data_IF_126328918103
#
_entry.id   IF_126328918103
#
_cell.length_a   1.000
_cell.length_b   1.000
_cell.length_c   1.000
_cell.angle_alpha   90.00
_cell.angle_beta   90.00
_cell.angle_gamma   90.00
#
_symmetry.space_group_name_H-M   'P 1'
#
loop_
_entity.id
_entity.type
_entity.pdbx_description
1 polymer ?
#
# COMPACT_ATOMS: atom_id res chain seq x y z
N UNK A 1 -16.38 -19.57 22.59
CA UNK A 1 -15.04 -20.02 22.68
C UNK A 1 -14.46 -19.11 21.33
N UNK A 2 -13.69 -18.03 21.94
CA UNK A 2 -13.25 -17.26 21.14
C UNK A 2 -11.65 -17.39 20.86
N UNK A 3 -11.09 -18.04 19.55
CA UNK A 3 -9.47 -18.24 19.61
C UNK A 3 -9.66 -16.46 19.01
N UNK A 4 -9.15 -15.73 19.73
CA UNK A 4 -8.22 -14.64 19.13
C UNK A 4 -7.00 -15.29 18.74
N UNK A 5 -6.60 -15.46 17.34
CA UNK A 5 -5.45 -15.68 16.52
C UNK A 5 -4.62 -14.60 17.36
N UNK A 6 -4.10 -15.27 18.27
CA UNK A 6 -2.45 -14.55 18.92
C UNK A 6 -1.53 -14.53 17.57
N UNK A 7 -1.46 -13.41 16.91
CA UNK A 7 -0.60 -13.53 15.91
C UNK A 7 1.08 -13.45 16.65
N UNK A 8 1.18 -15.04 16.42
CA UNK A 8 2.78 -15.22 17.12
C UNK A 8 3.59 -13.90 17.05
N UNK A 9 4.01 -13.51 17.92
CA UNK A 9 5.47 -12.34 18.05
C UNK A 9 6.12 -12.30 16.62
N UNK A 10 6.01 -13.79 16.38
CA UNK A 10 6.89 -13.56 15.43
C UNK A 10 6.53 -13.27 13.96
N UNK A 11 5.35 -13.03 13.56
CA UNK A 11 4.47 -13.02 12.57
C UNK A 11 4.70 -11.45 12.44
N UNK A 12 4.33 -11.12 13.66
CA UNK A 12 4.21 -8.96 13.58
C UNK A 12 5.56 -8.76 13.07
N UNK A 13 6.45 -9.36 13.88
CA UNK A 13 8.32 -8.82 13.63
C UNK A 13 8.62 -9.59 12.06
N UNK A 14 8.46 -9.84 11.33
CA UNK A 14 8.58 -10.36 9.54
C UNK A 14 7.28 -9.18 8.96
N UNK A 15 6.27 -9.34 9.18
CA UNK A 15 5.51 -8.11 8.97
C UNK A 15 6.02 -6.64 8.86
N UNK A 16 6.54 -6.45 10.02
CA UNK A 16 6.90 -5.08 10.50
C UNK A 16 8.45 -4.36 9.50
N UNK A 17 8.95 -5.72 9.68
CA UNK A 17 10.57 -5.59 8.68
C UNK A 17 10.17 -5.30 6.96
N UNK A 18 9.31 -6.34 6.83
CA UNK A 18 8.65 -6.38 5.10
C UNK A 18 8.45 -4.67 4.95
N UNK A 19 7.49 -4.06 5.58
CA UNK A 19 6.81 -2.97 5.69
C UNK A 19 7.77 -2.17 5.70
N UNK A 20 8.92 -2.15 6.90
CA UNK A 20 9.98 -0.99 6.14
C UNK A 20 10.73 -1.14 5.30
N UNK A 21 11.18 -2.22 4.67
CA UNK A 21 11.60 -2.88 3.96
C UNK A 21 10.85 -1.83 2.48
N UNK A 22 9.59 -2.20 2.54
CA UNK A 22 8.26 -1.90 1.30
C UNK A 22 8.93 -0.24 1.44
N UNK A 23 8.91 0.52 2.38
CA UNK A 23 8.71 1.90 2.44
C UNK A 23 9.81 2.62 2.01
N UNK A 24 11.42 2.03 2.22
CA UNK A 24 12.67 1.87 1.07
C UNK A 24 12.26 2.07 -0.02
N UNK A 25 12.23 0.83 -0.67
CA UNK A 25 12.04 0.24 -2.16
C UNK A 25 11.06 1.20 -2.64
N UNK A 26 9.81 1.67 -1.76
CA UNK A 26 8.62 2.56 -2.64
C UNK A 26 9.24 3.64 -2.82
N UNK A 27 10.24 4.39 -1.80
CA UNK A 27 10.22 6.08 -1.75
C UNK A 27 11.59 5.61 -3.42
N UNK A 28 12.37 4.66 -3.54
CA UNK A 28 13.26 4.65 -4.34
C UNK A 28 12.64 4.28 -5.71
N UNK A 29 11.56 3.28 -5.65
CA UNK A 29 10.59 3.41 -6.91
C UNK A 29 9.75 4.38 -7.33
N UNK A 30 9.51 5.41 -6.33
CA UNK A 30 8.53 6.84 -6.67
C UNK A 30 9.48 7.89 -7.63
N UNK A 31 11.21 7.59 -6.82
CA UNK A 31 12.03 8.40 -7.81
C UNK A 31 12.31 8.50 -9.02
N UNK A 32 12.80 6.69 -9.21
CA UNK A 32 12.82 6.71 -10.56
C UNK A 32 11.66 6.67 -11.41
N UNK A 33 10.53 6.36 -10.92
CA UNK A 33 9.40 6.19 -11.99
C UNK A 33 8.80 7.58 -12.39
N UNK A 34 9.47 8.59 -11.20
CA UNK A 34 8.90 10.22 -11.75
C UNK A 34 10.18 10.57 -12.62
N UNK A 35 11.29 10.05 -12.88
CA UNK A 35 11.97 10.44 -13.75
C UNK A 35 12.11 9.85 -15.06
N UNK A 36 11.71 8.95 -14.84
CA UNK A 36 11.10 8.09 -15.91
C UNK A 36 10.47 8.90 -17.15
N UNK A 37 10.62 8.51 -18.44
CA UNK A 37 9.43 8.99 -19.44
C UNK A 37 8.89 7.71 -20.18
N UNK A 38 7.12 7.29 -19.55
CA UNK A 38 6.36 6.43 -20.11
C UNK A 38 6.07 6.90 -21.94
N UNK A 39 5.55 5.91 -22.38
CA UNK A 39 5.11 6.25 -23.85
C UNK A 39 3.61 7.19 -23.83
N UNK A 40 2.67 6.87 -23.00
CA UNK A 40 1.40 7.25 -22.74
C UNK A 40 1.05 7.92 -21.55
N UNK A 41 0.29 9.36 -21.58
CA UNK A 41 -0.10 9.55 -20.55
C UNK A 41 -1.04 9.31 -19.16
N UNK A 42 -1.29 7.80 -20.00
CA UNK A 42 -2.25 7.16 -19.32
C UNK A 42 -1.25 6.29 -18.12
N UNK A 43 -0.42 5.55 -19.51
CA UNK A 43 0.11 4.60 -18.15
C UNK A 43 1.64 5.15 -17.29
N UNK A 44 2.05 6.54 -17.96
CA UNK A 44 2.64 7.43 -16.85
C UNK A 44 2.17 7.79 -15.45
N UNK A 45 0.48 8.21 -15.58
CA UNK A 45 -0.25 8.06 -14.23
C UNK A 45 -0.54 6.84 -13.02
N UNK A 46 -0.59 5.44 -14.21
CA UNK A 46 -0.98 4.31 -13.44
C UNK A 46 0.97 4.33 -12.61
N UNK A 47 1.89 4.38 -13.85
CA UNK A 47 2.99 3.54 -12.76
C UNK A 47 3.87 4.80 -12.04
N UNK A 48 3.28 5.76 -11.73
CA UNK A 48 3.53 6.92 -10.91
C UNK A 48 2.96 6.56 -9.68
N UNK A 49 1.33 6.05 -10.28
CA UNK A 49 0.54 5.48 -8.75
C UNK A 49 0.39 4.79 -7.86
N UNK A 50 1.08 3.69 -8.29
CA UNK A 50 1.53 2.28 -7.85
C UNK A 50 2.72 2.37 -6.92
N UNK A 51 3.45 2.89 -6.86
CA UNK A 51 4.74 3.36 -5.98
C UNK A 51 4.51 3.86 -4.30
N UNK A 52 3.54 5.06 -5.10
CA UNK A 52 2.43 5.78 -3.91
C UNK A 52 1.47 5.05 -3.17
N UNK A 53 0.73 4.36 -3.40
CA UNK A 53 -0.31 3.15 -3.31
C UNK A 53 0.63 2.08 -2.27
N UNK A 54 1.73 1.53 -2.78
CA UNK A 54 2.65 0.36 -2.42
C UNK A 54 3.18 1.14 -1.13
N UNK A 55 3.54 2.13 -1.26
CA UNK A 55 4.42 3.12 0.03
C UNK A 55 3.17 3.51 1.05
N UNK A 56 2.19 3.65 1.10
CA UNK A 56 1.28 3.85 1.65
C UNK A 56 0.44 2.91 2.56
N UNK A 57 0.46 1.92 1.63
CA UNK A 57 0.17 0.38 2.51
C UNK A 57 1.01 0.11 3.03
N UNK A 58 2.43 0.11 3.35
CA UNK A 58 3.69 -0.49 3.93
C UNK A 58 3.99 -0.01 4.98
N UNK A 59 3.33 2.01 4.74
CA UNK A 59 3.94 2.83 5.86
C UNK A 59 2.79 2.21 6.74
N UNK A 60 1.42 2.55 6.24
CA UNK A 60 -0.31 2.23 7.48
C UNK A 60 0.44 0.54 7.92
N UNK A 61 1.09 -0.50 7.39
CA UNK A 61 1.22 -1.73 8.25
C UNK A 61 2.32 -1.56 8.88
N UNK A 62 3.32 -1.28 9.22
CA UNK A 62 4.39 -0.63 10.04
C UNK A 62 4.12 0.22 11.19
N UNK A 63 3.42 1.26 10.76
CA UNK A 63 3.19 2.00 12.15
C UNK A 63 1.81 0.90 12.84
N UNK A 64 0.74 0.17 12.31
CA UNK A 64 0.10 -0.80 12.81
C UNK A 64 0.62 -1.40 13.66
N UNK A 65 1.57 -2.22 13.29
CA UNK A 65 2.72 -3.23 14.21
C UNK A 65 3.56 -2.85 15.28
N UNK A 66 4.39 -1.40 14.59
CA UNK A 66 4.63 -1.01 15.65
C UNK A 66 4.15 -0.56 16.85
N UNK A 67 2.55 0.01 17.12
CA UNK A 67 1.83 0.44 17.84
C UNK A 67 0.98 -0.87 18.86
N UNK A 68 1.15 -1.86 17.81
CA UNK A 68 0.93 -2.98 18.91
C UNK A 68 2.15 -3.64 19.86
N UNK A 69 2.88 -3.66 19.11
CA UNK A 69 4.20 -4.16 19.59
C UNK A 69 4.75 -3.51 21.32
N UNK A 70 4.29 -2.23 21.16
CA UNK A 70 4.60 -0.92 21.99
C UNK A 70 3.48 -1.06 23.34
N UNK A 71 2.44 -1.60 23.11
CA UNK A 71 1.29 -1.73 23.93
C UNK A 71 0.85 -0.28 23.51
N UNK A 72 0.89 0.08 23.18
CA UNK A 72 0.75 1.96 22.96
C UNK A 72 -0.86 1.78 22.30
N UNK A 73 -1.91 0.81 22.08
CA UNK A 73 -2.97 1.03 21.49
C UNK A 73 -4.22 1.72 22.25
N UNK A 74 -3.76 1.67 23.67
CA UNK A 74 -4.89 2.20 24.49
C UNK A 74 -4.57 3.61 25.39
N UNK A 75 -3.27 4.23 24.75
CA UNK A 75 -2.82 5.25 24.90
C UNK A 75 -3.45 6.14 24.07
N UNK A 76 -4.52 7.49 24.53
CA UNK A 76 -4.87 8.76 23.91
C UNK A 76 -3.83 9.47 23.35
N UNK A 77 -4.07 10.55 22.62
CA UNK A 77 -2.79 11.09 21.44
C UNK A 77 -3.18 12.45 22.46
N UNK A 78 -3.80 12.04 23.58
CA UNK A 78 -4.33 13.66 24.08
C UNK A 78 -5.32 14.77 22.96
N UNK A 79 -5.32 14.53 22.15
CA UNK A 79 -5.88 15.54 20.70
C UNK A 79 -7.18 14.52 20.22
N UNK A 80 -8.32 15.43 20.65
CA UNK A 80 -9.87 14.08 20.58
C UNK A 80 -10.16 14.02 19.59
N UNK A 81 -9.86 15.14 18.29
CA UNK A 81 -10.02 14.95 16.73
C UNK A 81 -8.93 14.53 16.51
N UNK A 82 -8.20 13.74 16.37
CA UNK A 82 -7.08 12.88 16.21
C UNK A 82 -7.55 11.52 16.66
N UNK A 83 -7.62 11.46 18.03
CA UNK A 83 -8.27 10.25 18.44
C UNK A 83 -9.77 9.59 17.88
N UNK A 84 -10.60 10.53 17.84
CA UNK A 84 -11.43 10.41 17.21
C UNK A 84 -11.55 9.78 15.41
N UNK A 85 -10.39 10.65 14.92
CA UNK A 85 -10.40 10.19 13.27
C UNK A 85 -9.77 8.62 13.57
N UNK A 86 -8.53 8.59 14.44
CA UNK A 86 -7.73 7.35 14.29
C UNK A 86 -8.98 6.44 14.74
N UNK A 87 -9.96 6.28 15.87
CA UNK A 87 -10.99 5.30 16.32
C UNK A 87 -11.77 5.04 14.93
N UNK A 88 -12.27 6.09 14.34
CA UNK A 88 -13.39 5.61 12.92
C UNK A 88 -12.59 5.24 11.91
N UNK A 89 -11.52 5.48 11.56
CA UNK A 89 -10.97 4.87 10.04
C UNK A 89 -9.60 3.79 10.43
N UNK A 90 -9.19 3.54 11.59
CA UNK A 90 -8.79 2.26 12.54
C UNK A 90 -10.04 1.22 12.86
N UNK A 91 -10.89 1.62 13.13
CA UNK A 91 -12.31 0.36 13.34
C UNK A 91 -12.08 -0.47 11.93
N UNK A 92 -12.50 -1.26 12.11
CA UNK A 92 -12.20 -2.19 10.73
C UNK A 92 -11.12 -2.84 10.31
N UNK A 93 -10.13 -1.78 10.46
CA UNK A 93 -8.60 -1.67 9.88
C UNK A 93 -8.92 -1.06 7.95
N UNK A 94 -10.25 -0.20 8.10
CA UNK A 94 -10.71 -0.12 7.06
C UNK A 94 -9.65 1.13 5.99
N UNK A 95 -8.68 1.68 6.64
CA UNK A 95 -7.35 2.65 6.04
C UNK A 95 -6.64 1.42 5.95
N UNK A 96 -6.22 0.29 6.45
CA UNK A 96 -5.44 -0.54 6.02
C UNK A 96 -5.53 -1.26 4.88
N UNK A 97 -6.98 -1.61 4.40
CA UNK A 97 -7.62 -2.06 3.28
C UNK A 97 -7.06 -1.31 1.76
N UNK A 98 -7.66 0.21 2.22
CA UNK A 98 -7.73 1.24 1.34
C UNK A 98 -6.68 1.15 0.35
N UNK A 99 -5.17 1.39 0.58
CA UNK A 99 -4.09 1.52 -0.52
C UNK A 99 -3.85 0.04 -0.67
N UNK A 100 -3.91 -0.51 0.11
CA UNK A 100 -4.03 -2.05 -0.91
C UNK A 100 -5.12 -2.33 -1.58
N UNK A 101 -6.22 -1.76 -1.95
CA UNK A 101 -7.01 -1.94 -2.78
C UNK A 101 -6.90 -1.21 -4.02
N UNK A 102 -6.07 0.28 -4.04
CA UNK A 102 -5.76 1.06 -4.80
C UNK A 102 -4.78 0.43 -5.17
N UNK A 103 -3.82 -0.66 -4.74
CA UNK A 103 -2.66 -0.86 -5.63
C UNK A 103 -3.41 -2.44 -6.52
N UNK A 104 -3.97 -3.09 -5.94
CA UNK A 104 -4.04 -4.22 -6.47
C UNK A 104 -5.11 -3.47 -7.67
N UNK A 105 -5.97 -2.53 -7.74
CA UNK A 105 -6.73 -2.36 -8.84
C UNK A 105 -6.04 -1.34 -10.19
N UNK A 106 -4.56 -0.35 -9.50
CA UNK A 106 -4.12 0.00 -10.33
C UNK A 106 -2.69 -1.17 -10.74
N UNK A 107 -2.75 -1.92 -10.39
CA UNK A 107 -1.97 -3.32 -11.07
C UNK A 107 -2.81 -4.43 -12.43
N UNK A 108 -3.82 -4.20 -11.77
CA UNK A 108 -5.07 -4.60 -12.78
C UNK A 108 -5.08 -3.42 -13.95
N UNK A 109 -5.00 -2.03 -13.92
CA UNK A 109 -4.81 -1.26 -15.17
C UNK A 109 -3.82 -1.37 -15.62
N UNK A 110 -2.28 -1.59 -15.27
CA UNK A 110 -1.02 -1.67 -15.78
C UNK A 110 -1.07 -2.96 -17.02
N UNK A 111 -1.61 -4.20 -16.62
CA UNK A 111 -1.83 -5.31 -17.47
C UNK A 111 -2.67 -5.09 -18.31
N UNK A 112 -4.00 -4.33 -18.01
CA UNK A 112 -4.75 -4.31 -19.04
C UNK A 112 -4.34 -3.03 -20.25
N UNK A 113 -3.26 -1.89 -19.51
CA UNK A 113 -2.78 -1.22 -20.77
C UNK A 113 -1.67 -2.12 -21.36
N UNK A 114 -0.95 -2.78 -21.33
CA UNK A 114 0.10 -3.45 -21.80
C UNK A 114 -0.64 -4.68 -22.80
N UNK A 115 -1.77 -5.34 -22.19
CA UNK A 115 -2.62 -6.33 -22.70
C UNK A 115 -3.09 -5.33 -24.55
N UNK A 116 -3.55 -4.01 -24.03
CA UNK A 116 -3.80 -3.19 -25.38
C UNK A 116 -3.14 -3.28 -26.38
N UNK A 117 -2.12 -2.55 -25.98
CA UNK A 117 -0.79 -1.92 -26.57
C UNK A 117 -0.27 -3.55 -27.77
N UNK A 118 -0.27 -4.76 -26.99
CA UNK A 118 0.26 -5.75 -27.56
C UNK A 118 -0.92 -6.64 -28.34
N UNK A 119 -2.10 -6.06 -28.16
CA UNK A 119 -3.26 -6.66 -29.07
C UNK A 119 -3.23 -6.11 -30.54
N UNK A 120 -3.20 -4.26 -30.46
CA UNK A 120 -3.05 -3.26 -31.17
C UNK A 120 -2.07 -3.76 -32.33
N UNK A 121 -0.57 -4.08 -31.82
CA UNK A 121 0.86 -4.59 -32.40
C UNK A 121 0.27 -5.64 -33.45
N UNK A 122 -0.29 -6.83 -32.66
CA UNK A 122 -0.92 -7.91 -33.72
C UNK A 122 -1.56 -7.65 -34.52
N UNK A 123 -3.03 -6.72 -34.43
CA UNK A 123 -3.62 -6.55 -35.54
C UNK A 123 -2.95 -5.53 -36.75
N UNK A 124 -1.91 -4.69 -36.24
CA UNK A 124 -1.29 -4.04 -37.28
C UNK A 124 -0.34 -4.40 -37.90
N UNK A 125 -0.13 -6.25 -37.70
CA UNK A 125 0.93 -6.85 -38.51
C UNK A 125 0.20 -8.00 -39.36
N UNK A 126 -0.77 -8.10 -38.98
CA UNK A 126 -1.75 -9.14 -39.84
C UNK A 126 -2.30 -8.37 -41.26
#
# INVERSE_FOLDING_TARGET
>A
MNKTVDLSSSIQIIVTTEGIFGIILNITAITVVFTSQFGSKFTTFVFRAQPIFDLSACFITAIYYIIQFTNGYNKFTGLYIIDRLLCHFWFQNSLFWLPCILSVQNLVCISLDRMNVLLSKLICAL
#
